data_IF_617624851083
#
_entry.id   IF_617624851083
#
_cell.length_a   1.000
_cell.length_b   1.000
_cell.length_c   1.000
_cell.angle_alpha   90.00
_cell.angle_beta   90.00
_cell.angle_gamma   90.00
#
_symmetry.space_group_name_H-M   'P 1'
#
loop_
_entity.id
_entity.type
_entity.pdbx_description
1 polymer ?
#
# COMPACT_ATOMS: atom_id res chain seq x y z
N UNK A 1 -7.36 -25.02 48.65
CA UNK A 1 -7.37 -23.69 48.20
C UNK A 1 -6.11 -22.88 48.48
N UNK A 2 -5.50 -22.39 47.28
CA UNK A 2 -4.60 -21.54 47.28
C UNK A 2 -3.33 -22.00 47.49
N UNK A 3 -2.85 -21.73 46.18
CA UNK A 3 -1.69 -21.44 45.86
C UNK A 3 -0.62 -20.18 46.42
N UNK A 4 0.49 -20.19 46.45
CA UNK A 4 1.47 -19.45 46.43
C UNK A 4 3.20 -19.68 46.20
N UNK A 5 4.18 -18.96 45.81
CA UNK A 5 4.80 -18.90 44.46
C UNK A 5 6.30 -19.03 44.77
N UNK A 6 6.92 -19.52 43.64
CA UNK A 6 8.15 -20.53 43.67
C UNK A 6 9.50 -19.50 43.76
N UNK A 7 8.97 -18.04 43.71
CA UNK A 7 10.18 -17.16 43.47
C UNK A 7 10.44 -16.47 45.16
N UNK A 8 11.83 -17.32 45.83
CA UNK A 8 12.48 -16.48 46.31
C UNK A 8 14.06 -16.76 46.23
N UNK A 9 14.70 -15.92 46.11
CA UNK A 9 15.77 -15.21 45.49
C UNK A 9 17.23 -16.55 45.46
N UNK A 10 17.97 -16.72 44.79
CA UNK A 10 19.18 -16.69 45.43
C UNK A 10 20.36 -16.36 44.08
N UNK A 11 21.19 -14.99 44.29
CA UNK A 11 22.79 -14.81 43.98
C UNK A 11 23.63 -15.48 43.11
N UNK A 12 23.86 -14.35 42.70
CA UNK A 12 24.69 -13.94 41.11
C UNK A 12 26.14 -14.70 41.14
N UNK A 13 27.03 -14.73 39.93
CA UNK A 13 28.20 -14.22 39.68
C UNK A 13 28.03 -13.47 38.21
N UNK A 14 28.82 -12.61 38.53
CA UNK A 14 29.28 -11.82 37.53
C UNK A 14 30.41 -12.28 36.43
N UNK A 15 30.59 -12.21 34.87
CA UNK A 15 30.88 -12.90 33.79
C UNK A 15 31.84 -11.78 33.95
N UNK A 16 33.09 -11.84 34.41
CA UNK A 16 34.36 -10.99 33.63
C UNK A 16 34.62 -10.54 32.21
N UNK A 17 35.39 -9.89 31.64
CA UNK A 17 35.26 -9.03 30.30
C UNK A 17 36.29 -10.57 29.51
N UNK A 18 36.98 -10.73 29.90
CA UNK A 18 38.17 -11.72 29.61
C UNK A 18 37.31 -13.50 28.67
N UNK A 19 36.34 -13.57 29.69
CA UNK A 19 35.43 -14.87 28.29
C UNK A 19 34.59 -14.22 27.32
N UNK A 20 35.00 -13.22 26.86
CA UNK A 20 34.07 -12.58 25.84
C UNK A 20 35.23 -12.43 25.05
N UNK A 21 36.18 -12.71 25.36
CA UNK A 21 37.64 -12.32 24.07
C UNK A 21 38.06 -13.68 23.47
N UNK A 22 37.51 -14.82 24.17
CA UNK A 22 38.14 -16.05 23.79
C UNK A 22 37.05 -16.46 23.09
N UNK A 23 35.55 -16.41 23.15
CA UNK A 23 34.80 -16.69 22.11
C UNK A 23 34.67 -15.90 20.41
N UNK A 24 35.25 -14.82 20.58
CA UNK A 24 35.74 -14.33 19.12
C UNK A 24 36.58 -14.64 18.01
N UNK A 25 37.35 -15.83 18.90
CA UNK A 25 38.77 -16.54 18.05
C UNK A 25 38.10 -17.77 17.08
N UNK A 26 37.05 -18.30 17.90
CA UNK A 26 36.62 -19.32 17.42
C UNK A 26 35.91 -19.37 16.61
N UNK A 27 35.25 -18.14 16.37
CA UNK A 27 33.87 -17.76 15.51
C UNK A 27 34.65 -17.26 14.48
N UNK A 28 35.89 -17.87 13.73
CA UNK A 28 36.28 -16.85 12.90
C UNK A 28 36.92 -18.17 11.58
N UNK A 29 36.63 -19.53 12.22
CA UNK A 29 36.77 -20.94 11.87
C UNK A 29 35.20 -21.45 10.96
N UNK A 30 34.26 -21.21 11.38
CA UNK A 30 32.84 -21.37 11.25
C UNK A 30 32.49 -20.63 9.77
N UNK A 31 32.85 -19.77 9.03
CA UNK A 31 32.34 -19.31 7.93
C UNK A 31 32.12 -19.91 6.61
N UNK A 32 33.41 -21.35 6.67
CA UNK A 32 32.89 -22.35 5.83
C UNK A 32 32.50 -22.78 5.76
N UNK A 33 30.75 -22.49 6.61
CA UNK A 33 29.73 -24.15 5.77
C UNK A 33 28.55 -22.64 5.22
N UNK A 34 28.65 -22.43 3.85
CA UNK A 34 27.55 -21.83 3.30
C UNK A 34 26.83 -23.21 2.78
N UNK A 35 25.99 -23.33 3.75
CA UNK A 35 25.16 -23.90 2.99
C UNK A 35 24.44 -23.57 1.52
N UNK A 36 24.16 -24.27 0.39
CA UNK A 36 23.47 -23.90 -0.50
C UNK A 36 22.19 -24.18 -0.30
N UNK A 37 21.49 -23.52 0.73
CA UNK A 37 19.78 -23.37 0.39
C UNK A 37 19.57 -22.94 -0.77
N UNK A 38 19.59 -24.06 -1.41
CA UNK A 38 18.63 -23.66 -2.53
C UNK A 38 17.75 -22.76 -3.13
N UNK A 39 18.73 -22.10 -4.49
CA UNK A 39 17.57 -20.78 -5.45
C UNK A 39 16.39 -21.53 -5.45
N UNK A 40 15.32 -21.71 -4.31
CA UNK A 40 13.97 -21.49 -4.24
C UNK A 40 13.28 -20.67 -5.83
N UNK A 41 12.75 -20.69 -6.73
CA UNK A 41 12.47 -19.29 -7.50
C UNK A 41 11.51 -18.95 -6.64
N UNK A 42 11.34 -17.68 -6.20
CA UNK A 42 10.05 -17.35 -5.51
C UNK A 42 9.15 -16.93 -6.96
N UNK A 43 8.45 -17.69 -6.52
CA UNK A 43 6.81 -17.13 -7.15
C UNK A 43 6.81 -15.95 -7.37
N UNK A 44 6.21 -15.00 -8.31
CA UNK A 44 5.90 -13.83 -7.99
C UNK A 44 4.56 -13.53 -8.18
N UNK A 45 3.51 -14.72 -8.43
CA UNK A 45 2.36 -15.35 -8.40
C UNK A 45 1.92 -15.95 -7.72
N UNK A 46 0.37 -15.62 -7.53
CA UNK A 46 0.30 -17.09 -6.48
C UNK A 46 -1.27 -17.39 -6.92
N UNK A 47 -1.36 -18.36 -7.49
CA UNK A 47 -2.91 -19.06 -8.01
C UNK A 47 -3.73 -18.59 -7.05
N UNK A 48 -5.21 -18.44 -7.77
CA UNK A 48 -6.32 -17.95 -6.63
C UNK A 48 -7.69 -18.64 -7.40
N UNK A 49 -8.57 -19.47 -7.15
CA UNK A 49 -10.28 -19.68 -7.56
C UNK A 49 -11.10 -18.73 -6.65
N UNK A 50 -12.19 -18.20 -8.07
CA UNK A 50 -12.41 -16.72 -7.86
C UNK A 50 -14.09 -17.17 -8.59
N UNK A 51 -15.41 -17.15 -7.34
CA UNK A 51 -16.37 -17.17 -8.41
C UNK A 51 -16.69 -15.96 -8.32
N UNK A 52 -16.96 -15.52 -10.08
CA UNK A 52 -17.70 -14.14 -10.92
C UNK A 52 -19.46 -14.83 -10.88
N UNK A 53 -19.84 -13.35 -10.84
CA UNK A 53 -21.32 -13.55 -11.22
C UNK A 53 -21.32 -13.96 -12.88
N UNK A 54 -22.21 -14.86 -13.75
CA UNK A 54 -21.87 -15.62 -14.95
C UNK A 54 -22.11 -14.71 -16.01
N UNK A 55 -22.72 -13.11 -15.24
CA UNK A 55 -22.58 -12.10 -16.75
C UNK A 55 -20.96 -11.58 -16.56
N UNK A 56 -20.68 -11.48 -15.33
CA UNK A 56 -18.88 -10.90 -15.29
C UNK A 56 -18.20 -11.70 -16.06
N UNK A 57 -18.28 -13.12 -15.70
CA UNK A 57 -17.85 -14.32 -15.99
C UNK A 57 -17.91 -14.35 -17.89
N UNK A 58 -18.77 -14.52 -18.07
CA UNK A 58 -18.71 -14.19 -19.69
C UNK A 58 -18.21 -12.88 -20.33
N UNK A 59 -18.05 -11.83 -19.26
CA UNK A 59 -17.13 -10.71 -20.06
C UNK A 59 -15.72 -10.96 -20.25
N UNK A 60 -15.29 -11.52 -18.48
CA UNK A 60 -13.97 -11.93 -19.15
C UNK A 60 -13.61 -12.88 -20.28
N UNK A 61 -14.32 -14.07 -20.38
CA UNK A 61 -14.17 -14.67 -21.36
C UNK A 61 -14.11 -14.08 -22.89
N UNK A 62 -15.19 -13.28 -23.29
CA UNK A 62 -15.80 -12.35 -24.17
C UNK A 62 -13.91 -11.22 -24.59
N UNK A 63 -13.57 -10.79 -23.48
CA UNK A 63 -12.12 -9.91 -23.82
C UNK A 63 -11.03 -11.15 -24.06
N UNK A 64 -10.94 -12.54 -23.98
CA UNK A 64 -9.69 -13.32 -24.08
C UNK A 64 -10.11 -13.05 -25.46
N UNK A 65 -11.28 -13.69 -25.87
CA UNK A 65 -11.39 -15.11 -27.13
C UNK A 65 -11.62 -13.50 -28.27
N UNK A 66 -11.76 -12.30 -27.19
CA UNK A 66 -11.76 -11.47 -28.93
C UNK A 66 -10.05 -11.02 -28.99
N UNK A 67 -9.35 -11.61 -28.11
CA UNK A 67 -8.00 -11.28 -28.84
C UNK A 67 -7.24 -10.11 -28.12
N UNK A 68 -8.59 -9.28 -26.97
CA UNK A 68 -7.86 -7.97 -26.22
C UNK A 68 -6.49 -8.63 -25.41
N UNK A 69 -6.50 -9.75 -24.35
CA UNK A 69 -5.96 -9.75 -23.67
C UNK A 69 -5.91 -11.62 -23.96
N UNK A 70 -4.23 -11.76 -23.35
CA UNK A 70 -3.86 -13.39 -24.04
C UNK A 70 -4.62 -14.41 -22.43
N UNK A 71 -4.91 -14.21 -21.38
CA UNK A 71 -5.67 -15.09 -20.34
C UNK A 71 -6.54 -14.32 -19.88
N UNK A 72 -7.37 -14.78 -18.72
CA UNK A 72 -8.49 -14.28 -17.80
C UNK A 72 -7.70 -13.34 -16.62
N UNK A 73 -6.71 -13.97 -16.27
CA UNK A 73 -5.82 -14.00 -15.16
C UNK A 73 -5.13 -12.28 -15.41
N UNK A 74 -5.18 -12.28 -16.73
CA UNK A 74 -4.77 -10.63 -17.57
C UNK A 74 -5.19 -9.87 -17.28
N UNK A 75 -7.05 -9.83 -17.89
CA UNK A 75 -8.09 -9.22 -17.74
C UNK A 75 -8.09 -9.03 -16.09
N UNK A 76 -7.95 -9.79 -15.29
CA UNK A 76 -8.03 -9.42 -13.78
C UNK A 76 -7.24 -8.63 -13.14
N UNK A 77 -5.80 -9.32 -13.54
CA UNK A 77 -4.83 -7.88 -13.00
C UNK A 77 -4.55 -6.95 -13.67
N UNK A 78 -5.43 -6.37 -14.72
CA UNK A 78 -5.47 -5.03 -15.11
C UNK A 78 -5.99 -4.31 -14.71
N UNK A 79 -7.71 -5.09 -14.43
CA UNK A 79 -8.60 -4.68 -14.07
C UNK A 79 -8.33 -3.95 -12.22
N UNK A 80 -7.26 -4.81 -11.73
CA UNK A 80 -6.67 -4.61 -10.06
C UNK A 80 -5.81 -3.38 -10.12
N UNK A 81 -5.46 -3.05 -11.19
CA UNK A 81 -4.50 -1.86 -11.64
C UNK A 81 -5.20 -0.86 -11.23
N UNK A 82 -6.14 -0.59 -12.49
CA UNK A 82 -6.72 0.15 -12.81
C UNK A 82 -7.49 0.58 -11.91
N UNK A 83 -8.33 -0.23 -11.00
CA UNK A 83 -8.96 -0.04 -9.59
C UNK A 83 -7.91 0.85 -8.55
N UNK A 84 -6.23 -0.17 -8.28
CA UNK A 84 -5.26 0.48 -7.50
C UNK A 84 -4.96 1.86 -7.83
N UNK A 85 -4.91 2.30 -9.35
CA UNK A 85 -4.25 3.86 -9.97
C UNK A 85 -5.55 4.90 -9.50
N UNK A 86 -6.53 4.40 -9.50
CA UNK A 86 -7.82 5.01 -9.18
C UNK A 86 -8.46 5.61 -7.63
N UNK A 87 -7.67 4.58 -7.18
CA UNK A 87 -7.89 4.75 -5.73
C UNK A 87 -6.44 5.69 -4.99
N UNK A 88 -5.17 5.03 -5.85
CA UNK A 88 -4.25 6.19 -5.15
C UNK A 88 -4.19 7.85 -5.86
N UNK A 89 -4.63 8.00 -7.07
CA UNK A 89 -4.99 9.40 -7.46
C UNK A 89 -5.60 10.16 -6.44
N UNK A 90 -7.18 9.67 -5.74
CA UNK A 90 -8.16 9.94 -5.19
C UNK A 90 -7.47 9.94 -3.86
N UNK A 91 -6.48 9.46 -3.06
CA UNK A 91 -5.83 9.51 -1.80
C UNK A 91 -5.08 10.59 -2.03
N UNK A 92 -4.51 10.52 -2.82
CA UNK A 92 -2.68 11.85 -2.91
C UNK A 92 -3.74 13.36 -3.35
N UNK A 93 -5.06 13.19 -4.29
CA UNK A 93 -5.72 14.64 -4.70
C UNK A 93 -5.92 14.80 -3.09
N UNK A 94 -6.76 14.05 -2.12
CA UNK A 94 -7.33 14.51 -1.15
C UNK A 94 -6.64 15.11 -0.11
N UNK A 95 -5.27 14.61 -0.07
CA UNK A 95 -3.82 15.08 1.05
C UNK A 95 -3.19 15.81 -0.38
N UNK A 96 -3.21 16.68 -1.11
CA UNK A 96 -2.35 17.25 -1.31
C UNK A 96 -3.64 18.96 -1.78
N UNK A 97 -4.53 18.73 -1.99
CA UNK A 97 -5.42 19.67 -2.54
C UNK A 97 -6.82 20.02 -1.60
N UNK A 98 -7.24 18.90 -0.89
CA UNK A 98 -8.36 19.07 -0.13
C UNK A 98 -8.14 19.47 1.25
N UNK A 99 -7.16 18.31 1.73
CA UNK A 99 -7.06 18.53 3.44
C UNK A 99 -6.18 19.63 3.65
N UNK A 100 -5.74 20.39 2.78
CA UNK A 100 -4.95 21.82 2.80
C UNK A 100 -5.78 22.97 3.22
N UNK A 101 -6.56 22.66 1.85
CA UNK A 101 -8.19 23.70 1.95
C UNK A 101 -8.60 23.73 2.61
N UNK A 102 -9.28 22.89 2.98
CA UNK A 102 -10.14 22.86 4.22
C UNK A 102 -9.86 23.37 5.45
N UNK A 103 -8.24 22.96 5.90
CA UNK A 103 -7.32 23.46 7.19
C UNK A 103 -7.26 25.02 7.56
N UNK A 104 -7.21 25.36 5.60
CA UNK A 104 -6.80 26.73 5.38
C UNK A 104 -8.81 27.59 5.79
N UNK A 105 -9.65 26.83 5.40
CA UNK A 105 -11.28 27.33 5.88
C UNK A 105 -11.25 27.52 6.60
N UNK A 106 -11.18 26.26 7.40
CA UNK A 106 -11.16 26.23 9.18
C UNK A 106 -10.46 27.53 10.18
N UNK A 107 -9.77 27.53 10.19
CA UNK A 107 -8.47 28.68 10.44
C UNK A 107 -9.18 30.04 9.74
N UNK A 108 -9.30 30.20 8.75
CA UNK A 108 -10.19 31.40 7.67
C UNK A 108 -11.74 30.94 7.48
N UNK A 109 -12.59 31.15 8.03
CA UNK A 109 -13.63 31.44 7.74
C UNK A 109 -13.85 32.19 6.66
N UNK A 110 -13.28 33.27 6.49
CA UNK A 110 -13.57 34.54 5.34
C UNK A 110 -13.09 33.95 4.25
N UNK A 111 -12.48 32.92 4.15
CA UNK A 111 -11.76 32.23 3.09
C UNK A 111 -12.84 31.76 2.13
N UNK A 112 -14.25 31.27 2.69
CA UNK A 112 -15.71 30.55 2.41
C UNK A 112 -16.45 31.92 0.94
N UNK A 113 -16.58 31.13 0.22
CA UNK A 113 -17.59 31.90 -1.12
C UNK A 113 -18.96 31.14 -0.71
N UNK A 114 -19.73 32.68 -1.18
CA UNK A 114 -21.38 32.15 -0.59
C UNK A 114 -21.77 31.48 -2.08
N UNK A 115 -23.04 31.09 -2.32
CA UNK A 115 -23.14 30.29 -3.64
C UNK A 115 -23.43 30.92 -4.85
N UNK A 116 -23.80 32.18 -4.14
CA UNK A 116 -24.11 33.40 -5.36
C UNK A 116 -22.66 33.33 -6.26
N UNK A 117 -21.57 33.99 -5.07
CA UNK A 117 -20.37 34.26 -5.69
C UNK A 117 -20.07 33.26 -6.43
N UNK A 118 -19.63 32.12 -6.06
CA UNK A 118 -19.37 30.74 -6.23
C UNK A 118 -20.05 30.86 -8.21
N UNK A 119 -21.49 30.48 -7.99
CA UNK A 119 -22.47 30.83 -9.09
C UNK A 119 -21.54 31.94 -10.26
N UNK A 120 -21.19 33.00 -9.65
CA UNK A 120 -20.89 33.89 -10.41
C UNK A 120 -19.22 33.73 -11.08
N UNK A 121 -18.72 33.38 -10.05
CA UNK A 121 -17.29 32.91 -10.64
C UNK A 121 -16.93 31.52 -11.75
N UNK A 122 -18.39 30.75 -11.60
CA UNK A 122 -18.07 29.44 -12.64
C UNK A 122 -18.76 29.80 -13.74
N UNK A 123 -20.02 31.35 -13.73
CA UNK A 123 -19.86 32.17 -14.84
C UNK A 123 -19.01 32.72 -15.90
N UNK A 124 -18.28 33.27 -15.17
CA UNK A 124 -17.09 34.11 -15.53
C UNK A 124 -15.45 32.94 -16.13
N UNK A 125 -15.76 31.87 -15.60
CA UNK A 125 -15.08 31.24 -16.40
C UNK A 125 -15.37 30.14 -17.38
N UNK A 126 -16.75 30.39 -17.76
CA UNK A 126 -17.04 29.32 -18.67
C UNK A 126 -16.77 30.44 -19.77
N UNK A 127 -17.67 32.32 -19.65
CA UNK A 127 -17.47 32.87 -20.51
C UNK A 127 -16.04 33.31 -21.51
N UNK A 128 -14.45 33.20 -20.27
CA UNK A 128 -13.59 33.42 -20.41
C UNK A 128 -12.91 32.14 -21.84
N UNK A 129 -13.55 30.76 -21.29
CA UNK A 129 -13.42 29.50 -22.56
C UNK A 129 -13.75 29.76 -23.48
N UNK A 130 -15.20 30.04 -23.73
CA UNK A 130 -15.73 30.79 -24.85
C UNK A 130 -15.31 31.39 -25.81
N UNK A 131 -14.68 32.52 -25.72
CA UNK A 131 -13.87 33.61 -26.27
C UNK A 131 -12.61 33.14 -26.50
N UNK A 132 -11.87 31.96 -26.64
CA UNK A 132 -10.84 31.59 -26.69
C UNK A 132 -10.91 30.41 -28.21
N UNK A 133 -12.06 30.32 -28.65
CA UNK A 133 -12.35 29.53 -29.66
C UNK A 133 -12.69 30.04 -31.19
N UNK A 134 -12.55 31.08 -31.49
CA UNK A 134 -13.41 32.09 -32.48
C UNK A 134 -11.82 32.64 -33.63
#
# INVERSE_FOLDING_TARGET
METYPFWMDDEAPGIGIDQLLLASRQWSSRIESHSPQADTPMRSTQQMSITLPLEMAALVKAKVAAGEYASESEVIRDGLRALLARDRAMEDWLRAEVIPAATALEAKPELGLSPEQVREHMAARRQRKGTGEA
#
